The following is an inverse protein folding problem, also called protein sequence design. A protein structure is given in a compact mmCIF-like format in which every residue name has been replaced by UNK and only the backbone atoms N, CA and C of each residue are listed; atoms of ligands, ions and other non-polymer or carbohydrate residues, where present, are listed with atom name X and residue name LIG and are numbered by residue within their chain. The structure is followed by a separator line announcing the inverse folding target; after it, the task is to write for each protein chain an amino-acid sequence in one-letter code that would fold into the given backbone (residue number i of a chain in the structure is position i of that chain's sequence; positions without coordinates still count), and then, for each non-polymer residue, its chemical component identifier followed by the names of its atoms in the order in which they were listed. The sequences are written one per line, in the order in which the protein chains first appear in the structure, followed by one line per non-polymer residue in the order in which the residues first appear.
data_IF_419988492024
#
_entry.id   IF_419988492024
#
_cell.length_a   1.000
_cell.length_b   1.000
_cell.length_c   1.000
_cell.angle_alpha   90.00
_cell.angle_beta   90.00
_cell.angle_gamma   90.00
#
_symmetry.space_group_name_H-M   'P 1'
#
loop_
_entity.id
_entity.type
_entity.pdbx_description
1 polymer ?
#
# COMPACT_ATOMS: atom_id res chain seq x y z
N UNK A 1 76.50 -28.11 37.14
CA UNK A 1 76.02 -27.71 36.07
C UNK A 1 75.61 -27.98 34.62
N UNK A 2 74.48 -28.50 34.73
CA UNK A 2 74.20 -29.52 33.29
C UNK A 2 74.05 -28.29 32.45
N UNK A 3 74.69 -28.41 31.36
CA UNK A 3 74.54 -28.18 30.13
C UNK A 3 73.20 -28.53 29.16
N UNK A 4 72.33 -27.53 28.59
CA UNK A 4 71.30 -27.25 28.31
C UNK A 4 70.84 -28.50 26.33
N UNK A 5 70.77 -29.37 26.32
CA UNK A 5 70.80 -30.26 25.35
C UNK A 5 70.30 -29.28 24.18
N UNK A 6 71.18 -29.48 22.77
CA UNK A 6 70.75 -28.38 21.87
C UNK A 6 70.10 -29.29 21.02
N UNK A 7 68.88 -28.53 20.30
CA UNK A 7 67.97 -29.15 19.49
C UNK A 7 68.85 -29.66 18.13
N UNK A 8 68.61 -31.22 18.41
CA UNK A 8 68.71 -31.74 17.01
C UNK A 8 68.03 -31.39 15.70
N UNK A 9 69.03 -31.77 14.52
CA UNK A 9 68.31 -30.86 13.61
C UNK A 9 66.89 -32.00 12.52
N UNK A 10 66.86 -33.01 13.01
CA UNK A 10 65.33 -33.22 13.09
C UNK A 10 64.75 -32.81 13.46
N UNK A 11 64.45 -31.88 14.48
CA UNK A 11 63.98 -31.46 15.37
C UNK A 11 63.34 -29.90 14.57
N UNK A 12 64.35 -29.06 14.44
CA UNK A 12 64.24 -28.10 13.18
C UNK A 12 63.87 -28.53 11.98
N UNK A 13 63.69 -29.62 11.24
CA UNK A 13 62.91 -29.81 9.91
C UNK A 13 61.56 -30.15 10.29
N UNK A 14 61.17 -31.02 11.53
CA UNK A 14 59.79 -30.98 11.79
C UNK A 14 59.07 -29.62 12.04
N UNK A 15 59.54 -28.60 12.89
CA UNK A 15 59.16 -27.13 12.94
C UNK A 15 58.86 -26.82 11.83
N UNK A 16 59.81 -26.72 10.64
CA UNK A 16 59.72 -26.25 9.42
C UNK A 16 58.39 -26.81 8.34
N UNK A 17 58.07 -28.19 8.15
CA UNK A 17 57.42 -28.67 7.70
C UNK A 17 55.84 -28.58 8.42
N UNK A 18 55.67 -28.34 9.64
CA UNK A 18 54.65 -28.46 10.07
C UNK A 18 54.53 -26.85 10.10
N UNK A 19 54.92 -25.85 10.21
CA UNK A 19 54.85 -24.27 9.51
C UNK A 19 54.15 -24.08 8.84
N UNK A 20 55.22 -24.67 7.53
CA UNK A 20 54.46 -24.94 5.98
C UNK A 20 53.50 -25.45 5.56
N UNK A 21 52.18 -26.78 6.72
CA UNK A 21 51.71 -27.38 6.43
C UNK A 21 50.59 -26.55 7.09
N UNK A 22 51.15 -25.57 7.85
CA UNK A 22 50.00 -24.84 8.70
C UNK A 22 49.81 -23.79 8.11
N UNK A 23 50.82 -22.91 7.18
CA UNK A 23 50.14 -22.05 6.35
C UNK A 23 49.75 -22.38 5.09
N UNK A 24 49.81 -23.39 4.77
CA UNK A 24 48.92 -24.32 3.27
C UNK A 24 47.65 -24.19 4.26
N UNK A 25 47.59 -24.41 5.40
CA UNK A 25 46.23 -25.39 5.51
C UNK A 25 45.07 -23.67 5.65
N UNK A 26 45.81 -22.90 6.23
CA UNK A 26 45.55 -20.96 6.54
C UNK A 26 44.83 -20.47 4.95
N UNK A 27 45.66 -21.01 3.80
CA UNK A 27 45.50 -20.26 2.96
C UNK A 27 44.23 -21.31 2.06
N UNK A 28 44.26 -22.65 1.95
CA UNK A 28 43.69 -23.10 1.51
C UNK A 28 41.50 -23.28 2.71
N UNK A 29 41.75 -22.80 3.51
CA UNK A 29 40.75 -22.28 4.40
C UNK A 29 40.34 -20.78 3.78
N UNK A 30 41.59 -20.11 3.79
CA UNK A 30 40.88 -18.40 3.28
C UNK A 30 39.94 -18.35 1.71
N UNK A 31 40.96 -19.35 0.78
CA UNK A 31 40.16 -19.37 -0.20
C UNK A 31 38.83 -19.90 -0.19
N UNK A 32 38.27 -21.40 0.63
CA UNK A 32 37.73 -22.12 0.86
C UNK A 32 36.22 -20.86 1.29
N UNK A 33 36.38 -20.18 2.33
CA UNK A 33 35.33 -19.19 2.98
C UNK A 33 35.34 -18.19 1.75
N UNK A 34 36.39 -17.80 0.70
CA UNK A 34 35.88 -16.81 0.10
C UNK A 34 35.43 -16.99 -1.61
N UNK A 35 34.86 -18.48 -1.49
CA UNK A 35 34.39 -19.14 -2.36
C UNK A 35 33.24 -19.27 -2.04
N UNK A 36 33.09 -19.72 -0.38
CA UNK A 36 31.76 -19.80 0.08
C UNK A 36 30.97 -18.51 -0.01
N UNK A 37 31.23 -17.81 0.59
CA UNK A 37 31.22 -16.28 0.69
C UNK A 37 30.60 -15.61 -0.61
N UNK A 38 31.03 -15.82 -1.78
CA UNK A 38 30.79 -15.42 -3.14
C UNK A 38 29.29 -16.70 -3.67
N UNK A 39 29.99 -17.87 -3.22
CA UNK A 39 28.48 -18.45 -3.62
C UNK A 39 27.32 -17.74 -2.72
N UNK A 40 27.30 -17.72 -1.94
CA UNK A 40 25.72 -17.07 -1.08
C UNK A 40 25.87 -15.56 -1.38
N UNK A 41 26.90 -14.64 -2.12
CA UNK A 41 26.24 -13.36 -2.22
C UNK A 41 25.62 -13.66 -3.56
N UNK A 42 25.88 -14.82 -4.66
CA UNK A 42 25.18 -15.18 -5.83
C UNK A 42 23.98 -15.92 -5.63
N UNK A 43 24.02 -16.68 -4.65
CA UNK A 43 22.31 -16.98 -4.30
C UNK A 43 21.94 -16.60 -3.69
N UNK A 44 22.13 -15.27 -2.84
CA UNK A 44 20.98 -13.96 -2.13
C UNK A 44 20.25 -13.23 -3.62
N UNK A 45 21.72 -12.45 -4.22
CA UNK A 45 21.09 -11.92 -5.54
C UNK A 45 20.29 -12.55 -6.77
N UNK A 46 20.59 -13.55 -6.94
CA UNK A 46 19.52 -14.68 -7.43
C UNK A 46 18.02 -14.79 -7.37
N UNK A 47 18.08 -14.96 -5.77
CA UNK A 47 16.69 -15.00 -4.91
C UNK A 47 16.41 -13.97 -4.65
N UNK A 48 16.77 -12.75 -4.48
CA UNK A 48 16.19 -11.52 -4.74
C UNK A 48 15.63 -11.09 -5.42
N UNK A 49 16.05 -11.73 -7.11
CA UNK A 49 15.19 -10.98 -8.22
C UNK A 49 14.17 -11.73 -8.45
N UNK A 50 13.85 -13.07 -8.02
CA UNK A 50 13.09 -14.33 -7.96
C UNK A 50 11.96 -13.13 -7.07
N UNK A 51 12.28 -12.71 -5.90
CA UNK A 51 11.31 -12.18 -4.71
C UNK A 51 10.65 -11.06 -5.61
N UNK A 52 11.62 -10.27 -6.01
CA UNK A 52 11.12 -8.84 -6.49
C UNK A 52 10.41 -9.18 -7.81
N UNK A 53 10.55 -10.47 -8.52
CA UNK A 53 9.85 -10.60 -9.93
C UNK A 53 8.03 -10.70 -9.56
N UNK A 54 8.11 -11.55 -8.69
CA UNK A 54 7.20 -12.42 -8.05
C UNK A 54 6.15 -10.90 -6.91
N UNK A 55 6.76 -10.20 -6.20
CA UNK A 55 5.90 -9.24 -5.70
C UNK A 55 5.76 -8.29 -6.71
N UNK A 56 6.28 -7.98 -7.68
CA UNK A 56 6.21 -6.80 -8.58
C UNK A 56 5.01 -7.32 -9.45
N UNK A 57 4.82 -8.98 -9.91
CA UNK A 57 3.61 -9.54 -10.48
C UNK A 57 2.40 -9.44 -9.86
N UNK A 58 1.95 -9.78 -8.23
CA UNK A 58 1.24 -9.91 -7.36
C UNK A 58 0.70 -8.33 -7.28
N UNK A 59 1.51 -7.17 -7.14
CA UNK A 59 1.25 -5.57 -7.27
C UNK A 59 0.45 -5.38 -8.01
N UNK A 60 1.11 -5.80 -9.50
CA UNK A 60 0.69 -5.40 -11.04
C UNK A 60 -0.90 -6.29 -11.28
N UNK A 61 -1.08 -7.70 -11.08
CA UNK A 61 -2.40 -8.04 -10.68
C UNK A 61 -3.42 -7.61 -9.69
N UNK A 62 -3.24 -7.35 -8.61
CA UNK A 62 -3.92 -6.42 -7.51
C UNK A 62 -4.27 -5.05 -7.88
N UNK A 63 -3.38 -4.26 -8.66
CA UNK A 63 -4.16 -3.22 -9.24
C UNK A 63 -4.89 -3.10 -10.52
N UNK A 64 -4.41 -3.88 -11.37
CA UNK A 64 -5.28 -4.61 -12.54
C UNK A 64 -6.86 -5.21 -11.69
N UNK A 65 -7.00 -6.06 -10.94
CA UNK A 65 -7.98 -6.65 -10.40
C UNK A 65 -8.87 -5.12 -10.00
N UNK A 66 -8.07 -4.48 -9.13
CA UNK A 66 -8.70 -3.08 -8.34
C UNK A 66 -9.37 -1.89 -9.50
N UNK A 67 -8.45 -1.69 -10.24
CA UNK A 67 -9.01 -1.68 -11.77
C UNK A 67 -10.54 -1.94 -12.24
N UNK A 68 -10.46 -3.36 -12.84
CA UNK A 68 -11.64 -3.88 -12.97
C UNK A 68 -12.37 -3.93 -11.96
N UNK A 69 -12.42 -3.56 -10.66
CA UNK A 69 -13.68 -4.13 -10.11
C UNK A 69 -14.16 -2.20 -10.09
N UNK A 70 -13.36 -1.66 -10.05
CA UNK A 70 -13.79 -0.48 -10.20
C UNK A 70 -15.02 -0.04 -11.38
N UNK A 71 -14.45 -0.33 -12.08
CA UNK A 71 -15.26 -0.50 -13.16
C UNK A 71 -17.03 -1.35 -13.23
N UNK A 72 -16.90 -2.63 -12.21
CA UNK A 72 -17.77 -3.23 -12.39
C UNK A 72 -18.75 -2.90 -10.97
N UNK A 73 -18.52 -2.09 -10.19
CA UNK A 73 -18.77 -1.95 -9.06
C UNK A 73 -19.15 -0.74 -8.62
N UNK A 74 -20.13 -0.16 -9.34
CA UNK A 74 -20.43 1.36 -9.64
C UNK A 74 -21.09 2.15 -8.51
N UNK A 75 -20.42 2.23 -7.33
CA UNK A 75 -21.05 3.07 -6.21
C UNK A 75 -21.51 4.57 -6.32
N UNK A 76 -22.49 5.19 -6.36
CA UNK A 76 -23.52 6.24 -6.26
C UNK A 76 -23.42 6.90 -4.96
N UNK A 77 -22.44 7.87 -4.61
CA UNK A 77 -22.08 8.34 -3.16
C UNK A 77 -23.36 9.70 -3.09
N UNK A 78 -24.46 9.32 -2.66
CA UNK A 78 -25.52 10.92 -2.37
C UNK A 78 -25.14 10.93 -0.65
N UNK A 79 -24.35 12.66 -0.77
CA UNK A 79 -24.31 13.03 0.11
C UNK A 79 -24.89 14.45 0.72
N UNK A 80 -25.65 14.29 1.37
CA UNK A 80 -26.39 15.59 2.53
C UNK A 80 -25.85 16.06 3.27
N UNK A 81 -26.20 17.36 2.99
CA UNK A 81 -25.40 18.07 4.00
C UNK A 81 -26.40 19.38 4.10
N UNK A 82 -26.42 19.49 5.69
CA UNK A 82 -27.33 19.99 6.25
C UNK A 82 -27.31 21.35 6.11
N UNK A 83 -26.13 22.32 6.70
CA UNK A 83 -26.60 23.15 6.81
C UNK A 83 -24.74 24.34 6.37
N UNK A 84 -25.37 25.32 5.91
CA UNK A 84 -23.97 26.33 4.99
C UNK A 84 -22.40 25.98 5.81
N UNK A 85 -22.96 26.32 7.06
CA UNK A 85 -21.78 26.27 8.41
C UNK A 85 -20.97 24.95 8.14
N UNK A 86 -21.14 23.98 7.12
CA UNK A 86 -20.89 22.94 7.34
C UNK A 86 -20.11 22.17 6.27
N UNK A 87 -19.98 23.03 5.42
CA UNK A 87 -19.62 22.84 4.12
C UNK A 87 -18.01 22.69 4.45
N UNK A 88 -18.02 22.95 5.08
CA UNK A 88 -15.76 22.56 5.34
C UNK A 88 -16.14 21.23 5.88
N UNK A 89 -17.24 20.48 6.07
CA UNK A 89 -17.00 19.03 6.53
C UNK A 89 -17.29 18.35 5.53
N UNK A 90 -18.11 18.58 4.48
CA UNK A 90 -18.24 18.29 2.83
C UNK A 90 -17.38 18.54 2.57
N UNK A 91 -16.40 19.32 2.25
CA UNK A 91 -14.98 19.37 2.18
C UNK A 91 -13.82 18.48 2.39
N UNK A 92 -14.04 17.92 3.57
CA UNK A 92 -13.35 17.37 4.00
C UNK A 92 -13.70 15.79 3.18
N UNK A 93 -15.02 15.43 2.89
CA UNK A 93 -15.42 14.32 2.51
C UNK A 93 -14.96 14.61 1.50
N UNK A 94 -15.34 15.35 0.58
CA UNK A 94 -14.83 15.49 -0.90
C UNK A 94 -13.29 15.38 -1.08
N UNK A 95 -12.62 15.82 -0.01
CA UNK A 95 -10.57 15.15 -0.25
C UNK A 95 -10.29 13.76 0.82
N UNK A 96 -11.09 13.23 0.95
CA UNK A 96 -10.90 11.62 1.86
C UNK A 96 -12.21 10.57 1.43
N UNK A 97 -13.06 9.95 1.60
CA UNK A 97 -13.22 8.64 1.38
C UNK A 97 -14.23 8.74 -0.19
N UNK A 98 -15.11 10.50 -0.44
CA UNK A 98 -15.88 10.13 -1.09
C UNK A 98 -15.20 10.12 -2.56
N UNK A 99 -13.68 10.14 -2.77
CA UNK A 99 -12.64 10.11 -4.16
C UNK A 99 -12.57 8.24 -4.22
N UNK A 100 -13.42 7.62 -3.31
CA UNK A 100 -13.65 6.46 -3.67
C UNK A 100 -14.61 6.01 -4.33
N UNK A 101 -15.50 6.57 -4.42
CA UNK A 101 -16.67 6.23 -4.84
C UNK A 101 -16.41 7.09 -6.27
N UNK A 102 -17.40 6.27 -7.27
CA UNK A 102 -17.23 6.27 -8.71
C UNK A 102 -17.94 7.72 -9.30
N UNK A 103 -19.37 7.79 -8.57
CA UNK A 103 -19.84 9.02 -9.16
C UNK A 103 -20.15 9.59 -7.24
N UNK A 104 -20.25 10.62 -7.61
CA UNK A 104 -20.48 11.68 -5.73
C UNK A 104 -21.63 12.69 -6.52
N UNK A 105 -22.73 13.22 -5.19
CA UNK A 105 -23.52 13.82 -5.32
C UNK A 105 -23.90 14.22 -4.17
N UNK A 106 -23.28 15.57 -3.74
CA UNK A 106 -23.65 16.51 -2.94
C UNK A 106 -25.23 17.23 -2.84
N UNK A 107 -25.94 16.82 -2.14
CA UNK A 107 -27.19 17.54 -2.07
C UNK A 107 -27.06 18.80 -0.63
N UNK A 108 -27.32 19.90 -1.35
CA UNK A 108 -27.56 20.90 -0.03
C UNK A 108 -28.92 22.04 0.07
N UNK A 109 -29.11 22.78 0.27
CA UNK A 109 -30.16 23.84 0.30
C UNK A 109 -29.60 25.38 0.43
N UNK A 110 -28.13 25.20 0.16
CA UNK A 110 -27.27 26.13 -0.11
C UNK A 110 -26.08 26.21 -1.41
N UNK A 111 -25.98 26.64 -1.97
CA UNK A 111 -24.79 26.88 -3.21
C UNK A 111 -23.50 26.87 -2.16
N UNK A 112 -22.94 25.97 -3.06
CA UNK A 112 -21.28 26.08 -2.54
C UNK A 112 -20.18 25.91 -3.70
N UNK A 113 -19.79 26.80 -4.34
CA UNK A 113 -18.61 27.01 -5.57
C UNK A 113 -17.63 25.72 -5.66
N UNK A 114 -17.27 24.65 -4.36
CA UNK A 114 -16.53 23.39 -4.76
C UNK A 114 -17.09 22.50 -4.79
N UNK A 115 -18.28 22.53 -4.28
CA UNK A 115 -19.17 21.54 -4.08
C UNK A 115 -19.92 21.28 -5.15
N UNK A 116 -20.75 21.86 -5.83
CA UNK A 116 -21.54 22.46 -6.71
C UNK A 116 -22.89 21.31 -6.32
N UNK A 117 -24.05 21.52 -5.49
CA UNK A 117 -24.35 20.52 -4.84
C UNK A 117 -25.60 20.53 -5.56
N UNK A 118 -26.63 20.03 -6.03
CA UNK A 118 -27.43 19.48 -5.48
C UNK A 118 -28.79 20.52 -5.37
N UNK A 119 -29.13 21.85 -5.21
CA UNK A 119 -30.05 22.26 -4.45
C UNK A 119 -31.48 22.11 -4.21
N UNK A 120 -31.48 21.73 -2.95
CA UNK A 120 -33.07 21.24 -2.24
C UNK A 120 -33.15 22.47 -1.23
N UNK A 121 -34.02 23.68 -1.86
CA UNK A 121 -34.57 24.85 -1.00
C UNK A 121 -35.82 24.04 -0.37
N UNK A 122 -35.89 23.29 0.44
CA UNK A 122 -36.58 22.58 1.75
C UNK A 122 -36.26 23.16 3.10
N UNK A 123 -37.31 23.12 4.22
CA UNK A 123 -37.29 23.76 5.54
C UNK A 123 -36.82 22.33 6.35
N UNK A 124 -35.10 22.57 7.01
CA UNK A 124 -34.54 21.40 7.68
C UNK A 124 -35.09 20.98 8.63
N UNK A 125 -36.32 21.35 9.26
CA UNK A 125 -36.25 21.23 10.59
C UNK A 125 -37.59 20.37 11.05
N UNK A 126 -38.25 19.98 10.30
CA UNK A 126 -39.40 19.25 10.72
C UNK A 126 -39.10 17.39 10.29
N UNK A 127 -39.51 16.42 11.54
CA UNK A 127 -39.34 15.17 11.18
C UNK A 127 -40.12 14.72 9.75
N UNK A 128 -39.36 13.95 8.24
CA UNK A 128 -39.90 13.74 7.26
C UNK A 128 -39.58 14.41 6.16
N UNK A 129 -38.55 15.55 6.25
CA UNK A 129 -37.65 16.28 5.41
C UNK A 129 -36.57 15.90 4.82
N UNK A 130 -35.93 15.17 5.26
CA UNK A 130 -34.67 13.81 4.91
C UNK A 130 -35.66 12.71 3.81
N UNK A 131 -36.26 12.09 3.95
CA UNK A 131 -37.20 11.32 3.32
C UNK A 131 -37.33 12.14 1.77
N UNK A 132 -37.99 13.48 2.14
CA UNK A 132 -38.22 14.09 0.71
C UNK A 132 -37.22 15.03 -0.18
N UNK A 133 -36.14 15.05 0.72
CA UNK A 133 -34.34 15.44 -0.03
C UNK A 133 -34.07 14.35 -0.50
N UNK A 134 -34.36 13.02 -0.04
CA UNK A 134 -33.57 11.86 -0.41
C UNK A 134 -34.22 11.29 -1.86
N UNK A 135 -35.76 11.72 -1.62
CA UNK A 135 -36.63 11.22 -2.81
C UNK A 135 -36.34 11.80 -4.33
N UNK A 136 -36.16 13.58 -4.08
CA UNK A 136 -35.71 14.29 -4.47
C UNK A 136 -34.47 13.92 -5.42
N UNK A 137 -33.43 13.57 -4.22
CA UNK A 137 -31.98 13.54 -5.11
C UNK A 137 -31.97 12.13 -6.13
N UNK A 138 -33.12 10.61 -5.06
CA UNK A 138 -32.52 10.02 -6.03
C UNK A 138 -33.33 10.24 -7.23
N UNK A 139 -34.81 10.42 -7.64
CA UNK A 139 -35.71 11.74 -8.57
C UNK A 139 -33.94 12.40 -9.75
N UNK A 140 -33.38 13.19 -9.05
CA UNK A 140 -32.46 13.63 -10.16
C UNK A 140 -31.17 12.39 -10.54
N UNK A 141 -30.93 11.63 -9.61
CA UNK A 141 -30.13 10.64 -10.35
C UNK A 141 -30.79 9.99 -11.34
N UNK A 142 -32.04 8.69 -11.05
CA UNK A 142 -33.08 8.08 -11.83
C UNK A 142 -33.03 9.19 -13.34
N UNK A 143 -33.30 10.43 -13.56
CA UNK A 143 -33.43 11.40 -14.43
C UNK A 143 -32.20 11.64 -15.29
N UNK A 144 -30.84 11.57 -14.59
CA UNK A 144 -29.73 11.95 -15.37
C UNK A 144 -28.38 10.80 -15.00
N UNK A 145 -28.68 10.42 -14.11
CA UNK A 145 -27.23 9.14 -14.02
C UNK A 145 -27.78 7.47 -13.57
N UNK A 146 -28.81 6.74 -13.95
CA UNK A 146 -29.64 5.77 -13.61
C UNK A 146 -28.53 4.91 -14.38
N UNK A 147 -27.90 4.82 -15.28
CA UNK A 147 -27.03 4.56 -16.35
C UNK A 147 -25.51 4.27 -15.16
N UNK A 148 -25.33 5.31 -14.22
CA UNK A 148 -24.27 5.39 -13.70
C UNK A 148 -24.10 4.65 -12.17
N UNK A 149 -25.49 4.27 -11.74
CA UNK A 149 -25.49 3.83 -10.09
C UNK A 149 -25.65 2.33 -10.27
N UNK A 150 -25.13 1.73 -10.21
CA UNK A 150 -25.22 -0.32 -9.31
C UNK A 150 -26.03 -0.05 -7.99
N UNK A 151 -24.86 -0.03 -7.05
CA UNK A 151 -25.06 0.64 -5.84
C UNK A 151 -25.13 2.04 -5.05
N UNK A 152 -25.96 2.22 -4.34
CA UNK A 152 -26.37 3.75 -3.90
C UNK A 152 -25.57 3.85 -2.19
N UNK A 153 -24.93 4.18 -2.11
CA UNK A 153 -23.83 5.04 -0.62
C UNK A 153 -25.19 6.36 -0.33
N UNK A 154 -25.59 6.13 0.62
CA UNK A 154 -26.01 6.90 1.63
C UNK A 154 -25.76 8.17 2.56
N UNK A 155 -24.75 9.13 2.72
CA UNK A 155 -24.36 9.67 3.77
C UNK A 155 -25.21 10.97 4.33
N UNK A 156 -25.15 10.83 5.35
CA UNK A 156 -26.25 12.38 6.01
C UNK A 156 -24.45 13.06 6.98
N UNK A 157 -24.81 13.90 7.09
CA UNK A 157 -24.36 14.63 8.07
C UNK A 157 -24.38 14.76 9.28
N UNK A 158 -23.68 14.13 10.11
CA UNK A 158 -23.79 14.23 11.25
C UNK A 158 -23.91 15.38 12.23
N UNK A 159 -24.90 15.63 13.35
CA UNK A 159 -24.80 16.95 13.90
C UNK A 159 -24.11 17.03 14.91
#
# INVERSE_FOLDING_TARGET
MLLPKSATESDIHAVRHTVVLRKSFNFTHLLLSCLIVLITLLLIRAQQERLCRETVSVQAQSKSLKESLKDKAQVFCLIFISQPQLARNALKVKRTWSKHCNHELFVSSNNHEVLEPLIIRQPLATPGHKWKRLRLALRYVHENHLDQAGWFLLAYENK
#
